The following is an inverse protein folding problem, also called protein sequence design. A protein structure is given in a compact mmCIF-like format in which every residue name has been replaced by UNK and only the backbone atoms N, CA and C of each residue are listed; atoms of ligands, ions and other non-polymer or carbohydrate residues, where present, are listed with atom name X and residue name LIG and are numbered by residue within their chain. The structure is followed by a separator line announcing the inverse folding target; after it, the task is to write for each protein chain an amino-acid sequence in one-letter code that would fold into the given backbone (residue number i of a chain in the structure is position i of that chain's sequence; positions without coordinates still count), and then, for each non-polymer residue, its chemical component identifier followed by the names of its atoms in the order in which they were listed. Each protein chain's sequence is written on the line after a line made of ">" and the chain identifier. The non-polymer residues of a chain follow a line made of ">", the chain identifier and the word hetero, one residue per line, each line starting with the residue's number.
data_IF_724924123367
#
_entry.id   IF_724924123367
#
_cell.length_a   1.000
_cell.length_b   1.000
_cell.length_c   1.000
_cell.angle_alpha   90.00
_cell.angle_beta   90.00
_cell.angle_gamma   90.00
#
_symmetry.space_group_name_H-M   'P 1'
#
loop_
_entity.id
_entity.type
_entity.pdbx_description
1 polymer ?
#
# COMPACT_ATOMS: atom_id res chain seq x y z
N UNK A 1 32.07 -59.58 -15.50
CA UNK A 1 33.37 -58.90 -15.31
C UNK A 1 33.09 -57.64 -14.22
N UNK A 2 33.56 -57.45 -12.77
CA UNK A 2 33.44 -57.08 -11.69
C UNK A 2 33.76 -56.10 -11.74
N UNK A 3 32.71 -54.66 -11.22
CA UNK A 3 32.48 -53.09 -10.59
C UNK A 3 33.31 -53.63 -8.92
N UNK A 4 34.95 -52.84 -9.77
CA UNK A 4 35.72 -52.18 -8.30
C UNK A 4 36.69 -52.26 -8.87
N UNK A 5 37.50 -50.76 -9.36
CA UNK A 5 38.50 -49.92 -8.82
C UNK A 5 38.48 -48.81 -10.18
N UNK A 6 37.71 -47.66 -9.49
CA UNK A 6 38.18 -46.26 -9.75
C UNK A 6 37.46 -45.68 -8.15
N UNK A 7 38.82 -46.05 -7.03
CA UNK A 7 38.70 -45.37 -6.15
C UNK A 7 40.07 -45.05 -6.07
N UNK A 8 41.12 -44.09 -6.41
CA UNK A 8 42.51 -43.71 -5.71
C UNK A 8 42.96 -42.20 -6.70
N UNK A 9 43.13 -41.19 -5.88
CA UNK A 9 43.82 -39.87 -6.09
C UNK A 9 43.14 -38.65 -7.30
N UNK A 10 42.61 -38.32 -6.30
CA UNK A 10 42.64 -36.66 -6.56
C UNK A 10 42.88 -36.06 -5.34
N UNK A 11 43.72 -35.78 -4.86
CA UNK A 11 44.23 -34.99 -3.57
C UNK A 11 44.93 -33.63 -4.35
N UNK A 12 43.25 -32.42 -4.31
CA UNK A 12 43.53 -31.59 -4.51
C UNK A 12 42.87 -30.34 -4.24
N UNK A 13 43.58 -29.62 -3.72
CA UNK A 13 43.77 -28.32 -2.78
C UNK A 13 42.08 -27.77 -3.25
N UNK A 14 41.38 -27.68 -1.78
CA UNK A 14 40.56 -27.01 -1.17
C UNK A 14 41.13 -25.71 -1.15
N UNK A 15 40.94 -24.84 -2.15
CA UNK A 15 40.96 -23.52 -2.31
C UNK A 15 39.73 -22.82 -1.61
N UNK A 16 39.91 -21.98 -0.15
CA UNK A 16 38.60 -21.59 0.53
C UNK A 16 39.03 -20.52 -0.28
N UNK A 17 38.21 -20.14 -0.92
CA UNK A 17 36.96 -19.00 -1.74
C UNK A 17 36.83 -18.45 -0.27
N UNK A 18 37.35 -17.48 0.12
CA UNK A 18 36.44 -16.64 1.13
C UNK A 18 35.41 -15.54 1.20
N UNK A 19 34.62 -15.94 0.53
CA UNK A 19 33.38 -15.19 0.26
C UNK A 19 33.53 -13.84 1.23
N UNK A 20 33.49 -12.45 0.55
CA UNK A 20 33.81 -11.81 1.29
C UNK A 20 32.38 -11.55 2.54
N UNK A 21 32.85 -11.97 3.51
CA UNK A 21 31.63 -11.04 4.75
C UNK A 21 30.46 -9.85 4.57
N UNK A 22 29.16 -10.24 4.22
CA UNK A 22 29.14 -9.26 3.89
C UNK A 22 28.78 -8.11 5.21
N UNK A 23 29.38 -6.85 5.07
CA UNK A 23 29.41 -5.52 5.58
C UNK A 23 27.61 -6.03 6.34
N UNK A 24 27.69 -6.22 7.80
CA UNK A 24 26.91 -5.75 8.30
C UNK A 24 25.70 -3.96 7.94
N UNK A 25 25.55 -3.81 7.01
CA UNK A 25 25.01 -2.87 6.93
C UNK A 25 24.06 -2.64 8.09
N UNK A 26 23.78 -1.40 8.38
CA UNK A 26 23.06 -0.81 9.37
C UNK A 26 21.42 -1.64 9.24
N UNK A 27 21.12 -2.55 10.25
CA UNK A 27 20.25 -2.82 10.23
C UNK A 27 18.94 -2.17 10.55
N UNK A 28 18.64 -0.87 10.59
CA UNK A 28 17.65 -0.49 11.38
C UNK A 28 17.34 0.60 10.01
N UNK A 29 17.91 0.75 9.29
CA UNK A 29 17.20 1.57 7.54
C UNK A 29 16.22 1.55 6.81
N UNK A 30 15.87 2.36 6.60
CA UNK A 30 14.35 1.66 5.65
C UNK A 30 14.48 2.56 4.34
N UNK A 31 14.01 1.37 3.69
CA UNK A 31 13.94 2.42 2.02
C UNK A 31 12.76 2.37 2.15
N UNK A 32 12.07 3.20 0.81
CA UNK A 32 10.67 3.38 0.17
C UNK A 32 10.18 2.21 -0.64
N UNK A 33 11.51 1.24 -1.28
CA UNK A 33 11.52 0.24 -1.97
C UNK A 33 11.36 -1.43 -0.67
N UNK A 34 11.50 -1.31 0.30
CA UNK A 34 11.57 -2.55 1.21
C UNK A 34 10.47 -2.96 0.55
N UNK A 35 10.72 -4.86 0.60
CA UNK A 35 9.31 -5.43 0.59
C UNK A 35 8.65 -5.78 2.09
N UNK A 36 7.32 -5.47 2.53
CA UNK A 36 7.04 -5.52 3.57
C UNK A 36 5.42 -6.07 3.70
N UNK A 37 4.87 -7.08 4.54
CA UNK A 37 3.81 -7.61 4.47
C UNK A 37 2.91 -7.07 4.81
N UNK A 38 1.68 -7.21 3.72
CA UNK A 38 0.67 -6.44 4.32
C UNK A 38 -0.29 -6.77 5.22
N UNK A 39 0.06 -7.00 6.75
CA UNK A 39 -0.06 -7.40 7.68
C UNK A 39 -0.65 -9.01 7.69
N UNK A 40 -1.67 -9.70 7.78
CA UNK A 40 -1.50 -11.05 7.96
C UNK A 40 -2.38 -11.74 6.39
N UNK A 41 -2.49 -10.62 5.29
CA UNK A 41 -3.14 -10.70 4.23
C UNK A 41 -2.42 -11.84 3.13
N UNK A 42 -0.97 -12.29 3.11
CA UNK A 42 0.03 -12.72 1.90
C UNK A 42 0.24 -11.65 0.88
N UNK A 43 0.02 -10.32 0.90
CA UNK A 43 0.12 -9.41 0.41
C UNK A 43 1.72 -8.88 0.41
N UNK A 44 2.66 -9.13 -0.58
CA UNK A 44 3.99 -8.32 -0.30
C UNK A 44 3.60 -6.75 -0.53
N UNK A 45 3.75 -5.83 -0.59
CA UNK A 45 3.90 -4.58 -0.98
C UNK A 45 5.47 -3.69 -1.27
N UNK A 46 5.43 -2.70 -1.52
CA UNK A 46 6.73 -1.69 -1.36
C UNK A 46 6.23 -0.94 0.16
N UNK A 47 7.20 -0.40 1.04
CA UNK A 47 7.08 0.59 1.95
C UNK A 47 6.50 1.70 1.54
N UNK A 48 6.72 2.41 0.72
CA UNK A 48 5.81 3.28 -0.08
C UNK A 48 4.74 2.90 -1.08
N UNK A 49 3.27 3.53 -0.97
CA UNK A 49 2.78 3.32 -1.95
C UNK A 49 2.47 4.62 -2.75
N UNK A 50 2.77 4.40 -4.03
CA UNK A 50 2.45 6.11 -4.42
C UNK A 50 0.69 6.28 -4.74
N UNK A 51 0.66 7.07 -4.26
CA UNK A 51 -0.52 7.80 -3.69
C UNK A 51 -1.02 8.70 -4.98
N UNK A 52 -2.40 7.77 -6.15
CA UNK A 52 -2.24 8.72 -7.06
C UNK A 52 -3.71 10.03 -7.12
N UNK A 53 -3.91 10.36 -5.76
CA UNK A 53 -4.87 10.59 -5.37
C UNK A 53 -5.13 11.98 -4.57
N UNK A 54 -3.94 13.08 -4.98
CA UNK A 54 -3.89 14.32 -3.86
C UNK A 54 -5.11 15.20 -4.91
N UNK A 55 -5.70 15.37 -3.50
CA UNK A 55 -7.31 16.13 -3.55
C UNK A 55 -8.32 15.57 -4.45
N UNK A 56 -8.01 14.37 -4.27
CA UNK A 56 -8.86 13.38 -5.02
C UNK A 56 -10.26 13.39 -5.10
N UNK A 57 -11.59 14.14 -5.60
CA UNK A 57 -12.78 13.82 -5.97
C UNK A 57 -13.39 13.88 -6.65
N UNK A 58 -14.28 13.58 -7.15
CA UNK A 58 -15.51 13.88 -8.53
C UNK A 58 -14.43 13.19 -9.75
N UNK A 59 -14.19 12.00 -9.53
CA UNK A 59 -13.11 11.66 -10.75
C UNK A 59 -11.89 12.22 -10.98
N UNK A 60 -11.70 13.27 -10.14
CA UNK A 60 -10.12 13.91 -10.69
C UNK A 60 -9.07 13.81 -9.14
N UNK A 61 -8.23 14.27 -9.58
CA UNK A 61 -7.24 14.85 -8.59
C UNK A 61 -6.19 15.69 -9.10
N UNK A 62 -5.19 15.68 -8.37
CA UNK A 62 -3.82 16.56 -8.79
C UNK A 62 -3.17 16.19 -9.99
N UNK A 63 -2.65 14.43 -9.88
CA UNK A 63 -2.42 13.85 -10.68
C UNK A 63 -3.10 13.47 -12.03
N UNK A 64 -4.36 13.29 -12.19
CA UNK A 64 -5.23 13.55 -13.67
C UNK A 64 -5.03 14.95 -14.02
N UNK A 65 -5.10 16.06 -13.33
CA UNK A 65 -5.39 17.35 -14.35
C UNK A 65 -3.65 17.76 -14.46
N UNK A 66 -2.67 17.37 -14.16
CA UNK A 66 -1.37 18.12 -14.45
C UNK A 66 -0.84 17.22 -14.56
N UNK A 67 -0.64 15.69 -14.72
CA UNK A 67 0.22 14.82 -15.55
C UNK A 67 -0.90 14.49 -16.89
N UNK A 68 -1.72 13.84 -16.43
CA UNK A 68 -3.19 13.53 -17.62
C UNK A 68 -2.08 11.92 -17.59
N UNK A 69 -3.28 11.11 -18.79
CA UNK A 69 -3.00 9.88 -18.70
C UNK A 69 -1.38 9.23 -18.67
N UNK A 70 -0.62 10.15 -19.57
CA UNK A 70 0.68 9.40 -20.12
C UNK A 70 1.78 10.01 -19.18
N UNK A 71 1.41 11.25 -18.41
CA UNK A 71 2.55 11.70 -17.43
C UNK A 71 2.35 10.97 -16.25
N UNK A 72 1.13 10.81 -16.02
CA UNK A 72 0.78 9.75 -14.43
C UNK A 72 1.58 8.20 -14.82
N UNK A 73 1.41 8.06 -15.85
CA UNK A 73 1.55 6.40 -16.09
C UNK A 73 3.36 6.50 -16.40
N UNK A 74 3.86 7.59 -16.87
CA UNK A 74 5.58 7.69 -17.00
C UNK A 74 6.08 7.62 -15.13
N UNK A 75 5.37 8.76 -14.51
CA UNK A 75 5.47 8.11 -13.06
C UNK A 75 5.85 7.21 -12.30
N UNK A 76 4.16 6.55 -12.65
CA UNK A 76 4.32 4.80 -12.16
C UNK A 76 5.62 4.42 -12.52
N UNK A 77 5.55 4.00 -13.56
CA UNK A 77 7.35 3.23 -14.25
C UNK A 77 8.34 3.77 -13.27
N UNK A 78 8.97 5.19 -13.66
CA UNK A 78 9.88 5.38 -12.61
C UNK A 78 9.44 4.83 -11.30
N UNK A 79 8.47 5.09 -10.98
CA UNK A 79 8.59 4.57 -9.24
C UNK A 79 8.94 2.95 -9.29
N UNK A 80 8.34 2.15 -10.28
CA UNK A 80 8.12 0.83 -10.25
C UNK A 80 9.99 0.59 -10.25
N UNK A 81 10.18 0.96 -11.51
CA UNK A 81 12.22 0.91 -11.51
C UNK A 81 12.92 1.01 -10.43
N UNK A 82 12.18 2.25 -8.93
CA UNK A 82 13.00 2.16 -8.16
C UNK A 82 12.74 1.46 -6.96
N UNK A 83 11.91 -0.12 -7.44
CA UNK A 83 10.69 -0.61 -6.43
C UNK A 83 10.09 -0.41 -5.77
N UNK A 84 9.56 0.62 -6.03
CA UNK A 84 8.15 1.32 -5.42
C UNK A 84 7.00 0.70 -6.16
N UNK A 85 6.88 -0.59 -6.24
CA UNK A 85 5.66 -1.36 -6.83
C UNK A 85 3.94 -1.59 -6.08
N UNK A 86 3.67 -0.52 -5.12
CA UNK A 86 2.44 -0.29 -4.66
C UNK A 86 2.08 0.96 -5.38
N UNK A 87 1.10 0.92 -5.62
CA UNK A 87 -0.06 1.77 -6.14
C UNK A 87 -1.27 2.19 -5.45
N UNK A 88 -1.60 3.52 -4.88
CA UNK A 88 -2.84 3.73 -4.49
C UNK A 88 -3.65 4.82 -5.34
N UNK A 89 -4.60 4.03 -5.48
CA UNK A 89 -5.79 4.35 -6.07
C UNK A 89 -7.68 4.41 -5.42
N UNK A 90 -8.33 5.04 -6.46
CA UNK A 90 -9.47 5.30 -5.72
C UNK A 90 -10.37 5.79 -7.22
N UNK A 91 -11.67 5.35 -7.24
CA UNK A 91 -13.00 5.46 -8.16
C UNK A 91 -12.44 6.60 -8.14
N UNK A 92 -12.95 7.71 -7.15
CA UNK A 92 -13.35 9.15 -6.93
C UNK A 92 -12.15 9.90 -7.69
N UNK A 93 -10.43 9.24 -7.67
CA UNK A 93 -9.65 10.10 -8.22
C UNK A 93 -9.35 9.94 -9.79
N UNK A 94 -10.38 9.11 -10.62
CA UNK A 94 -10.56 9.31 -11.68
C UNK A 94 -8.70 8.30 -12.13
N UNK A 95 -8.13 7.71 -11.88
CA UNK A 95 -6.58 7.53 -12.03
C UNK A 95 -6.63 5.91 -12.70
N UNK A 96 -7.81 5.27 -12.70
CA UNK A 96 -7.63 3.76 -13.39
C UNK A 96 -7.22 3.61 -14.53
N UNK A 97 -7.42 4.58 -15.85
CA UNK A 97 -7.12 4.76 -16.90
C UNK A 97 -5.54 5.10 -16.72
N UNK A 98 -5.09 5.67 -16.35
CA UNK A 98 -3.77 6.25 -16.15
C UNK A 98 -3.06 4.68 -15.28
N UNK A 99 -3.45 4.27 -14.57
CA UNK A 99 -2.74 2.56 -13.90
C UNK A 99 -2.88 1.91 -14.84
N UNK A 100 -4.29 1.77 -16.11
CA UNK A 100 -3.81 1.00 -17.10
C UNK A 100 -3.29 1.33 -18.02
N UNK A 101 -2.65 2.47 -18.49
CA UNK A 101 -1.68 2.51 -19.36
C UNK A 101 0.02 2.44 -19.00
N UNK A 102 0.40 2.33 -17.50
CA UNK A 102 1.02 1.96 -16.56
C UNK A 102 2.12 0.39 -17.27
N UNK A 103 0.23 0.01 -16.92
CA UNK A 103 0.51 -1.69 -16.90
C UNK A 103 0.64 -2.27 -18.97
N UNK A 104 0.37 -1.60 -19.48
CA UNK A 104 0.97 -1.71 -20.91
C UNK A 104 2.90 -1.89 -20.87
N UNK A 105 3.17 -1.36 -19.88
CA UNK A 105 4.32 -1.37 -19.81
C UNK A 105 5.30 -2.34 -18.58
N UNK A 106 4.60 -2.37 -17.89
CA UNK A 106 4.94 -3.13 -16.62
C UNK A 106 3.87 -4.23 -16.41
N UNK A 107 4.17 -5.74 -16.43
CA UNK A 107 3.79 -6.72 -15.83
C UNK A 107 2.63 -6.76 -14.79
N UNK A 108 1.28 -6.95 -15.50
CA UNK A 108 0.51 -6.73 -13.71
C UNK A 108 0.58 -7.40 -12.64
N UNK A 109 1.05 -8.36 -13.01
CA UNK A 109 1.55 -8.95 -11.78
C UNK A 109 2.40 -8.93 -10.60
N UNK A 110 3.54 -8.05 -11.33
CA UNK A 110 4.63 -7.55 -10.71
C UNK A 110 4.00 -5.85 -9.82
N UNK A 111 2.71 -5.55 -9.85
CA UNK A 111 2.41 -4.63 -9.02
C UNK A 111 1.48 -5.00 -8.17
N UNK A 112 1.29 -4.12 -6.68
CA UNK A 112 -0.12 -4.50 -6.29
C UNK A 112 -0.90 -3.02 -6.43
N UNK A 113 -2.20 -3.12 -6.65
CA UNK A 113 -3.14 -2.21 -6.83
C UNK A 113 -4.24 -2.35 -5.85
N UNK A 114 -3.95 -1.31 -5.08
CA UNK A 114 -5.39 -0.71 -3.97
C UNK A 114 -6.17 -0.05 -4.70
N UNK A 115 -7.19 0.11 -4.56
CA UNK A 115 -8.31 0.97 -4.84
C UNK A 115 -9.47 0.78 -3.88
N UNK A 116 -10.56 1.96 -3.99
CA UNK A 116 -11.30 2.26 -3.37
C UNK A 116 -12.92 2.54 -4.16
N UNK A 117 -13.79 2.11 -3.24
CA UNK A 117 -15.01 2.22 -3.76
C UNK A 117 -16.18 3.08 -2.70
N UNK A 118 -17.51 3.72 -3.15
CA UNK A 118 -17.96 4.18 -2.34
C UNK A 118 -19.82 3.44 -2.38
N UNK A 119 -19.44 2.50 -2.98
CA UNK A 119 -20.59 1.11 -2.87
C UNK A 119 -21.08 0.90 -1.77
N UNK A 120 -22.21 1.04 -1.58
CA UNK A 120 -23.79 0.26 -0.32
C UNK A 120 -23.67 -1.05 -0.26
N UNK A 121 -24.37 -1.12 -1.84
CA UNK A 121 -25.02 -2.47 -2.18
C UNK A 121 -24.49 -3.20 -2.83
N UNK A 122 -24.78 -4.39 -2.78
CA UNK A 122 -24.72 -5.91 -3.33
C UNK A 122 -24.36 -5.16 -5.25
N UNK A 123 -25.51 -4.61 -5.65
CA UNK A 123 -25.73 -4.20 -6.92
C UNK A 123 -24.65 -3.32 -6.99
N UNK A 124 -24.54 -2.14 -6.67
CA UNK A 124 -23.09 -1.30 -6.71
C UNK A 124 -22.13 -1.78 -6.79
N UNK A 125 -21.52 -2.85 -6.02
CA UNK A 125 -20.21 -3.26 -5.83
C UNK A 125 -20.07 -4.54 -6.77
N UNK A 126 -21.20 -5.21 -7.41
CA UNK A 126 -20.78 -5.84 -8.34
C UNK A 126 -20.52 -5.09 -9.73
N UNK A 127 -21.36 -4.29 -9.94
CA UNK A 127 -21.05 -3.15 -11.01
C UNK A 127 -19.65 -2.29 -10.66
N UNK A 128 -19.49 -1.92 -9.43
CA UNK A 128 -17.96 -1.77 -9.33
C UNK A 128 -16.52 -2.42 -9.89
N UNK A 129 -16.69 -3.70 -8.87
CA UNK A 129 -15.88 -4.56 -9.26
C UNK A 129 -15.63 -5.00 -11.01
N UNK A 130 -16.82 -5.16 -11.72
CA UNK A 130 -16.88 -5.00 -13.32
C UNK A 130 -15.88 -3.76 -13.62
N UNK A 131 -16.19 -2.50 -13.62
CA UNK A 131 -16.67 -2.00 -14.41
C UNK A 131 -14.47 -1.22 -13.50
N UNK A 132 -14.21 -1.60 -12.29
CA UNK A 132 -12.72 -1.45 -12.13
C UNK A 132 -11.80 -2.37 -12.68
N UNK A 133 -12.12 -3.70 -12.90
CA UNK A 133 -11.49 -4.41 -13.65
C UNK A 133 -11.20 -4.31 -15.29
N UNK A 134 -12.44 -3.41 -15.77
CA UNK A 134 -12.31 -3.00 -16.88
C UNK A 134 -11.62 -1.89 -17.53
N UNK A 135 -11.81 -0.71 -16.35
CA UNK A 135 -10.92 0.09 -16.75
C UNK A 135 -9.39 0.14 -15.92
N UNK A 136 -8.92 -0.96 -15.44
CA UNK A 136 -7.65 -1.16 -15.16
C UNK A 136 -6.96 -1.86 -16.03
N UNK A 137 -8.37 -2.68 -16.89
CA UNK A 137 -7.51 -3.45 -17.97
C UNK A 137 -6.71 -4.94 -17.21
N UNK A 138 -7.85 -5.62 -15.99
CA UNK A 138 -6.64 -6.58 -15.04
C UNK A 138 -8.07 -7.28 -14.66
N UNK A 139 -7.75 -8.29 -14.91
CA UNK A 139 -8.63 -9.30 -14.15
C UNK A 139 -9.21 -9.55 -12.58
N UNK A 140 -8.18 -8.98 -12.10
CA UNK A 140 -8.61 -9.07 -10.56
C UNK A 140 -8.14 -7.95 -10.11
N UNK A 141 -8.07 -7.39 -8.63
CA UNK A 141 -7.81 -6.65 -7.35
C UNK A 141 -6.95 -6.73 -6.52
N UNK A 142 -5.68 -6.03 -6.21
CA UNK A 142 -4.81 -6.86 -4.49
C UNK A 142 -5.67 -6.36 -3.95
N UNK A 143 -5.79 -5.00 -3.33
CA UNK A 143 -6.68 -4.68 -2.72
C UNK A 143 -7.68 -3.46 -2.92
N UNK A 144 -9.31 -3.74 -2.14
CA UNK A 144 -10.39 -3.39 -2.49
C UNK A 144 -11.25 -2.46 -1.18
N UNK A 145 -10.96 -1.32 -1.02
CA UNK A 145 -11.41 -0.88 -0.07
C UNK A 145 -12.83 -0.23 -0.12
N UNK A 146 -13.68 -0.31 0.84
CA UNK A 146 -14.65 0.76 1.20
C UNK A 146 -14.41 2.20 1.63
N UNK A 147 -14.69 3.12 1.13
CA UNK A 147 -13.89 4.12 1.00
C UNK A 147 -14.59 5.68 1.85
N UNK A 148 -13.91 6.35 2.76
CA UNK A 148 -14.05 7.32 3.15
C UNK A 148 -15.68 6.48 4.74
N UNK A 149 -15.12 5.80 5.17
CA UNK A 149 -15.93 5.29 6.53
C UNK A 149 -15.80 6.13 7.44
N UNK A 150 -16.92 6.86 8.61
CA UNK A 150 -17.06 7.72 8.98
C UNK A 150 -18.43 7.91 10.29
N UNK A 151 -19.15 6.62 9.98
CA UNK A 151 -20.10 6.37 10.21
C UNK A 151 -19.62 4.77 11.64
N UNK A 152 -19.70 4.95 12.99
CA UNK A 152 -20.10 3.56 13.70
C UNK A 152 -20.34 2.83 12.71
N UNK A 153 -21.74 2.42 12.34
CA UNK A 153 -22.53 1.32 11.98
C UNK A 153 -22.17 0.98 10.47
N UNK A 154 -21.36 1.81 10.23
CA UNK A 154 -20.54 1.60 8.74
C UNK A 154 -20.83 -0.13 8.58
N UNK A 155 -20.33 -0.60 8.91
CA UNK A 155 -20.77 -2.44 8.86
C UNK A 155 -22.42 -2.63 8.06
N UNK A 156 -23.24 -2.40 8.89
CA UNK A 156 -24.92 -2.55 8.88
C UNK A 156 -25.45 -1.48 7.57
N UNK A 157 -24.31 -0.23 7.33
CA UNK A 157 -25.09 0.31 6.10
C UNK A 157 -23.89 -0.44 4.71
N UNK A 158 -22.94 -0.82 4.65
CA UNK A 158 -22.12 -1.49 3.85
C UNK A 158 -22.28 -2.88 4.05
N UNK A 159 -23.02 -3.44 4.20
CA UNK A 159 -23.22 -4.73 4.33
C UNK A 159 -23.59 -6.30 2.83
N UNK A 160 -24.27 -5.21 2.22
CA UNK A 160 -24.00 -5.63 1.23
C UNK A 160 -22.95 -5.71 0.03
N UNK A 161 -22.17 -4.62 0.20
CA UNK A 161 -21.21 -4.36 -0.70
C UNK A 161 -20.04 -4.79 0.29
N UNK A 162 -19.70 -5.61 1.24
CA UNK A 162 -18.85 -6.27 2.18
C UNK A 162 -19.44 -7.87 1.77
N UNK A 163 -20.53 -8.40 1.60
CA UNK A 163 -20.64 -9.47 1.25
C UNK A 163 -20.22 -10.16 -0.03
N UNK A 164 -20.35 -8.74 -1.13
CA UNK A 164 -20.14 -9.12 -2.01
C UNK A 164 -18.24 -8.94 -2.61
N UNK A 165 -17.86 -8.56 -1.75
CA UNK A 165 -16.30 -8.51 -1.92
C UNK A 165 -15.66 -9.64 -0.82
N UNK A 166 -16.24 -9.88 0.18
CA UNK A 166 -15.90 -11.84 0.57
C UNK A 166 -16.69 -12.68 -0.51
N UNK A 167 -17.09 -12.62 -1.23
CA UNK A 167 -17.08 -13.78 -2.11
C UNK A 167 -16.27 -13.47 -3.27
N UNK A 168 -16.16 -11.90 -3.68
CA UNK A 168 -14.99 -11.84 -4.70
C UNK A 168 -13.43 -12.04 -4.48
N UNK A 169 -13.43 -12.58 -3.17
CA UNK A 169 -11.83 -12.76 -2.30
C UNK A 169 -12.05 -14.08 -2.62
N UNK A 170 -13.13 -15.05 -2.11
CA UNK A 170 -13.28 -16.45 -2.41
C UNK A 170 -13.08 -16.65 -4.30
N UNK A 171 -13.30 -16.13 -4.80
CA UNK A 171 -13.11 -16.22 -6.31
C UNK A 171 -12.01 -15.63 -6.40
N UNK A 172 -10.85 -15.30 -6.12
CA UNK A 172 -9.91 -14.50 -6.07
C UNK A 172 -9.85 -13.38 -7.41
N UNK A 173 -11.18 -12.56 -7.12
CA UNK A 173 -11.10 -11.54 -8.17
C UNK A 173 -10.88 -10.28 -7.45
N UNK A 174 -10.79 -9.91 -5.90
CA UNK A 174 -10.36 -9.49 -4.69
C UNK A 174 -9.19 -10.33 -4.03
N UNK A 175 -7.58 -9.75 -3.62
CA UNK A 175 -7.16 -10.46 -2.92
C UNK A 175 -7.06 -10.47 -1.41
N UNK A 176 -7.93 -9.20 -1.24
CA UNK A 176 -7.73 -8.57 0.25
C UNK A 176 -8.46 -7.42 0.32
N UNK A 177 -9.78 -7.16 1.09
CA UNK A 177 -10.59 -6.20 1.30
C UNK A 177 -10.44 -5.53 2.72
N UNK A 178 -11.08 -4.07 2.85
CA UNK A 178 -11.31 -3.79 4.20
C UNK A 178 -11.77 -2.03 4.16
N UNK A 179 -10.81 -0.80 4.30
CA UNK A 179 -11.74 0.29 4.75
C UNK A 179 -10.77 0.99 4.57
N UNK A 180 -10.79 2.79 4.59
CA UNK A 180 -10.63 3.93 4.92
C UNK A 180 -11.24 4.42 5.73
N UNK A 181 -10.62 4.65 6.98
CA UNK A 181 -11.46 5.39 7.86
C UNK A 181 -11.15 6.96 7.93
N UNK A 182 -11.98 7.68 8.57
CA UNK A 182 -12.41 8.92 8.33
C UNK A 182 -12.95 9.55 10.33
N UNK A 183 -13.34 8.68 10.69
CA UNK A 183 -13.74 8.82 11.99
C UNK A 183 -13.19 8.61 13.07
N UNK A 184 -12.87 8.34 14.24
CA UNK A 184 -12.46 7.56 15.40
C UNK A 184 -13.49 6.82 15.90
N UNK A 185 -15.05 6.74 15.42
CA UNK A 185 -15.53 5.47 15.93
C UNK A 185 -15.76 4.79 14.61
N UNK A 186 -15.79 5.22 13.25
CA UNK A 186 -15.85 4.20 12.56
C UNK A 186 -13.99 3.26 12.20
N UNK A 187 -13.30 3.72 13.25
CA UNK A 187 -11.78 3.53 13.03
C UNK A 187 -11.67 2.43 14.16
N UNK A 188 -12.22 2.76 15.35
CA UNK A 188 -12.89 1.39 16.31
C UNK A 188 -13.65 0.34 15.83
N UNK A 189 -14.60 0.54 15.07
CA UNK A 189 -15.28 -0.30 14.98
C UNK A 189 -14.83 -1.32 13.49
N UNK A 190 -13.97 -0.70 12.87
CA UNK A 190 -12.58 -1.55 11.92
C UNK A 190 -11.70 -2.16 12.73
N UNK A 191 -11.48 -1.31 13.60
CA UNK A 191 -10.48 -2.71 14.38
C UNK A 191 -11.36 -3.32 15.10
N UNK A 192 -12.37 -4.22 15.73
CA UNK A 192 -13.37 -5.09 15.97
C UNK A 192 -14.17 -5.75 14.91
N UNK A 193 -13.86 -5.15 13.58
CA UNK A 193 -14.75 -6.09 12.34
C UNK A 193 -13.85 -7.56 12.18
N UNK A 194 -14.27 -8.31 11.81
CA UNK A 194 -13.34 -9.46 11.39
C UNK A 194 -13.09 -9.57 10.11
N UNK A 195 -14.05 -9.03 9.26
CA UNK A 195 -14.19 -8.81 7.82
C UNK A 195 -12.97 -7.97 7.18
N UNK A 196 -12.62 -6.58 8.12
CA UNK A 196 -11.63 -5.85 7.65
C UNK A 196 -10.12 -6.47 7.85
N UNK A 197 -9.31 -6.83 6.60
CA UNK A 197 -7.97 -6.91 6.70
C UNK A 197 -7.02 -5.79 6.68
N UNK A 198 -7.24 -4.96 5.62
CA UNK A 198 -6.75 -3.71 5.38
C UNK A 198 -7.06 -2.34 6.09
N UNK A 199 -6.88 -1.62 6.94
CA UNK A 199 -7.11 -0.14 6.82
C UNK A 199 -6.10 0.53 6.22
N UNK A 200 -6.51 2.04 5.85
CA UNK A 200 -5.79 2.91 5.17
C UNK A 200 -6.55 4.20 6.27
N UNK A 201 -5.58 4.26 7.28
CA UNK A 201 -5.84 5.44 8.50
C UNK A 201 -5.08 6.51 7.91
N UNK A 202 -5.68 7.36 8.89
CA UNK A 202 -4.98 8.71 9.08
C UNK A 202 -3.73 9.40 9.58
N UNK A 203 -2.82 9.03 9.71
CA UNK A 203 -1.18 9.53 10.89
C UNK A 203 -0.40 9.61 10.45
N UNK A 204 -0.10 11.03 11.28
CA UNK A 204 0.89 11.91 10.98
C UNK A 204 1.45 12.83 13.01
N UNK A 205 2.45 13.09 12.87
CA UNK A 205 2.58 13.39 14.23
C UNK A 205 2.12 15.11 15.10
N UNK A 206 1.43 15.87 14.19
CA UNK A 206 0.80 16.85 14.44
C UNK A 206 -0.88 16.55 14.39
N UNK A 207 -1.00 15.33 14.54
CA UNK A 207 -2.76 14.94 14.59
C UNK A 207 -3.79 15.97 13.25
N UNK A 208 -2.78 16.37 12.32
CA UNK A 208 -3.52 17.53 11.50
C UNK A 208 -4.59 16.15 10.23
N UNK A 209 -5.66 16.47 10.42
CA UNK A 209 -6.24 16.05 9.53
C UNK A 209 -6.59 14.50 10.20
N UNK A 210 -6.38 14.19 11.47
CA UNK A 210 -6.03 12.72 11.97
C UNK A 210 -8.03 12.57 12.62
N UNK A 211 -8.07 11.51 12.85
CA UNK A 211 -9.54 10.96 13.43
C UNK A 211 -9.79 11.30 14.96
N UNK A 212 -8.62 11.77 15.55
CA UNK A 212 -8.63 11.81 16.68
C UNK A 212 -7.21 12.65 17.30
N UNK A 213 -6.35 12.56 18.64
CA UNK A 213 -5.57 12.91 18.79
C UNK A 213 -5.05 11.61 18.71
N UNK A 214 -3.26 12.44 18.41
CA UNK A 214 -2.50 11.01 17.95
C UNK A 214 -2.52 10.50 19.11
N UNK A 215 -2.32 9.98 20.16
CA UNK A 215 -2.35 8.70 21.19
C UNK A 215 -3.69 8.15 21.26
N UNK A 216 -5.03 8.55 20.58
CA UNK A 216 -5.97 7.94 20.69
C UNK A 216 -5.97 7.07 19.16
N UNK A 217 -5.53 7.74 18.16
CA UNK A 217 -5.87 6.78 17.08
C UNK A 217 -4.64 5.61 16.99
N UNK A 218 -3.34 6.19 17.63
CA UNK A 218 -2.58 5.20 17.88
C UNK A 218 -2.88 4.01 19.02
N UNK A 219 -3.73 4.04 19.74
CA UNK A 219 -3.70 2.66 20.26
C UNK A 219 -4.78 2.09 19.97
N UNK A 220 -5.47 2.28 18.92
CA UNK A 220 -6.65 1.85 17.97
C UNK A 220 -5.97 1.22 16.79
N UNK A 221 -4.37 1.39 16.50
CA UNK A 221 -3.76 1.12 14.71
C UNK A 221 -3.23 0.05 15.51
N UNK A 222 -2.37 -0.10 17.11
CA UNK A 222 -1.97 -1.14 18.00
C UNK A 222 -2.42 -2.38 18.09
N UNK A 223 -3.93 -1.63 18.31
CA UNK A 223 -5.03 -3.26 18.81
C UNK A 223 -5.29 -3.75 17.10
N UNK A 224 -5.41 -2.87 15.57
CA UNK A 224 -5.92 -3.74 14.71
C UNK A 224 -4.37 -4.45 14.22
N UNK A 225 -3.31 -3.89 14.72
CA UNK A 225 -1.52 -5.00 14.49
C UNK A 225 -1.72 -6.28 14.81
N UNK A 226 -2.13 -5.54 16.08
CA UNK A 226 -1.68 -7.48 17.10
C UNK A 226 -3.32 -7.95 16.65
N UNK A 227 -4.26 -7.84 16.18
CA UNK A 227 -4.74 -8.95 15.64
C UNK A 227 -4.99 -9.21 14.19
N UNK A 228 -3.30 -8.69 13.68
CA UNK A 228 -3.07 -9.08 12.28
C UNK A 228 -3.66 -8.38 11.04
N UNK A 229 -4.78 -7.36 11.69
CA UNK A 229 -4.93 -6.55 10.67
C UNK A 229 -3.78 -5.71 9.84
N UNK A 230 -3.77 -5.48 8.68
CA UNK A 230 -2.78 -4.21 8.13
C UNK A 230 -3.44 -2.75 8.35
N UNK A 231 -2.25 -1.93 8.52
CA UNK A 231 -2.06 -1.07 9.14
C UNK A 231 -1.48 -0.13 7.84
N UNK A 232 -1.74 0.51 6.73
CA UNK A 232 -1.53 1.39 6.19
C UNK A 232 -1.83 3.12 6.16
N UNK A 233 -0.46 3.93 6.46
CA UNK A 233 -0.62 5.22 7.08
C UNK A 233 -1.01 6.09 5.46
N UNK A 234 -1.88 6.80 6.26
CA UNK A 234 -1.93 8.42 4.86
C UNK A 234 -1.92 9.22 5.58
N UNK A 235 -1.98 10.40 4.70
CA UNK A 235 -1.95 11.74 5.44
C UNK A 235 -0.54 11.94 6.31
N UNK A 236 0.54 11.47 5.53
CA UNK A 236 1.69 11.15 6.83
C UNK A 236 2.44 13.11 6.59
N UNK A 237 1.57 14.09 5.50
CA UNK A 237 2.00 15.35 5.55
C UNK A 237 0.51 16.36 5.51
N UNK A 238 0.37 15.51 6.97
CA UNK A 238 -1.50 16.57 7.25
C UNK A 238 -2.14 16.91 6.33
N UNK A 239 -2.24 16.36 4.68
CA UNK A 239 -2.75 17.09 4.15
C UNK A 239 -2.39 17.93 3.47
N UNK A 240 -0.70 18.51 3.46
CA UNK A 240 0.03 19.47 3.13
C UNK A 240 0.65 20.29 4.60
N UNK A 241 -0.05 20.58 5.23
CA UNK A 241 -0.27 21.15 6.45
C UNK A 241 1.39 21.06 6.72
N UNK A 242 1.71 19.57 6.95
CA UNK A 242 3.54 19.43 7.03
C UNK A 242 3.98 19.57 6.29
N UNK A 243 4.05 19.55 5.14
CA UNK A 243 4.94 19.57 3.30
C UNK A 243 6.46 20.51 4.10
N UNK A 244 5.80 21.50 4.75
CA UNK A 244 7.33 22.70 5.87
C UNK A 244 8.32 21.29 6.31
N UNK A 245 7.58 20.09 7.31
CA UNK A 245 8.60 19.39 7.97
C UNK A 245 8.78 17.88 7.55
N UNK A 246 8.96 17.74 6.60
CA UNK A 246 8.44 16.43 5.77
C UNK A 246 9.86 15.16 6.14
N UNK A 247 10.53 15.70 7.17
CA UNK A 247 11.70 14.45 8.00
C UNK A 247 10.96 14.35 9.37
N UNK A 248 10.69 15.55 10.52
CA UNK A 248 9.55 15.08 11.40
C UNK A 248 8.60 14.12 11.28
N UNK A 249 7.52 14.76 10.25
CA UNK A 249 6.28 13.53 9.50
C UNK A 249 6.86 11.96 9.39
N UNK A 250 8.57 11.98 8.14
CA UNK A 250 8.40 10.12 7.90
C UNK A 250 9.00 9.59 8.93
N UNK A 251 10.13 10.64 10.02
CA UNK A 251 10.71 9.74 11.44
C UNK A 251 9.42 9.38 11.65
N UNK A 252 8.37 10.11 12.71
CA UNK A 252 7.35 9.60 12.88
C UNK A 252 6.84 8.82 12.59
N UNK A 253 6.40 8.14 11.13
CA UNK A 253 5.67 7.32 10.73
C UNK A 253 6.29 6.02 10.58
N UNK A 254 8.03 6.25 10.41
CA UNK A 254 8.94 5.07 10.31
C UNK A 254 9.25 4.33 11.54
N UNK A 255 8.92 4.78 12.55
CA UNK A 255 9.24 4.72 13.85
C UNK A 255 7.94 3.83 14.45
N UNK A 256 6.61 3.65 13.98
CA UNK A 256 5.76 2.60 14.32
C UNK A 256 5.95 1.63 14.02
N UNK A 257 5.81 0.96 14.96
CA UNK A 257 5.98 -0.61 14.53
C UNK A 257 4.71 -1.88 14.21
N UNK A 258 3.44 -0.82 14.28
CA UNK A 258 2.15 -1.09 13.68
C UNK A 258 1.86 -0.68 12.65
N UNK A 259 2.31 0.43 11.58
CA UNK A 259 2.36 1.03 10.78
C UNK A 259 3.16 -0.24 9.76
N UNK A 260 2.41 -1.15 8.47
CA UNK A 260 3.53 -1.56 8.02
C UNK A 260 3.61 -1.16 6.44
N UNK A 261 3.33 -0.01 5.95
CA UNK A 261 3.09 0.67 4.79
C UNK A 261 2.34 2.11 5.13
N UNK A 262 2.98 2.79 4.03
CA UNK A 262 2.25 4.09 3.88
C UNK A 262 2.17 4.56 2.58
N UNK A 263 0.63 5.81 2.17
CA UNK A 263 0.89 6.44 0.77
C UNK A 263 1.10 7.81 1.09
N UNK A 264 1.89 8.29 0.16
CA UNK A 264 2.22 9.81 -0.36
C UNK A 264 1.77 9.83 -1.76
N UNK A 265 0.64 10.61 -1.81
CA UNK A 265 0.35 11.63 -3.07
C UNK A 265 1.50 11.97 -3.66
N UNK A 266 2.08 11.72 -4.76
CA UNK A 266 2.90 11.69 -5.64
C UNK A 266 3.03 12.48 -7.27
N UNK A 267 3.48 13.72 -7.57
CA UNK A 267 2.86 14.66 -8.40
C UNK A 267 4.00 14.88 -9.71
N UNK A 268 5.29 14.62 -9.38
CA UNK A 268 6.39 14.36 -10.29
C UNK A 268 7.33 13.96 -9.60
N UNK A 269 8.03 13.45 -10.68
CA UNK A 269 9.64 12.79 -10.27
C UNK A 269 10.15 13.61 -9.08
N UNK A 270 10.55 14.23 -8.97
CA UNK A 270 11.51 14.81 -7.99
C UNK A 270 10.84 14.34 -6.52
N UNK A 271 9.33 14.60 -6.53
CA UNK A 271 9.03 14.44 -4.74
C UNK A 271 9.44 12.80 -5.09
N UNK A 272 9.40 11.98 -5.63
CA UNK A 272 9.82 10.40 -5.89
C UNK A 272 11.27 10.65 -5.12
N UNK A 273 12.07 10.89 -5.63
CA UNK A 273 13.38 10.85 -5.98
C UNK A 273 13.83 11.74 -4.16
N UNK A 274 13.11 12.54 -3.98
CA UNK A 274 12.85 12.98 -2.52
C UNK A 274 12.73 12.02 -1.42
N UNK A 275 11.90 11.43 -1.64
CA UNK A 275 11.36 10.50 -0.71
C UNK A 275 12.50 9.14 -0.92
N UNK A 276 12.68 9.01 -1.88
CA UNK A 276 14.07 7.65 -1.53
C UNK A 276 15.49 8.11 -0.86
N UNK A 277 15.63 9.33 -1.36
CA UNK A 277 16.95 10.01 -0.64
C UNK A 277 16.58 10.21 1.12
N UNK A 278 15.39 10.49 1.42
CA UNK A 278 14.67 10.77 2.54
C UNK A 278 14.63 10.20 3.66
N UNK A 279 13.69 8.89 3.31
CA UNK A 279 13.40 7.80 4.11
C UNK A 279 14.46 7.32 4.48
N UNK A 280 15.57 6.73 4.02
CA UNK A 280 16.85 6.06 4.65
C UNK A 280 17.28 6.87 5.58
N UNK A 281 17.68 8.49 5.62
CA UNK A 281 18.09 8.79 6.33
C UNK A 281 18.03 9.51 7.67
N UNK A 282 15.90 9.39 8.00
CA UNK A 282 15.76 9.90 8.89
C UNK A 282 15.11 8.24 9.49
N UNK A 283 15.04 7.33 8.80
CA UNK A 283 14.54 5.76 9.73
C UNK A 283 15.84 5.50 10.64
N UNK A 284 16.82 6.07 11.04
CA UNK A 284 18.03 5.91 11.28
C UNK A 284 17.74 6.39 13.13
#
# INVERSE_FOLDING_TARGET
>A
MKRRDFIKRATGLLAVSSFPTSQFGDNNRKYISDRVMLGNTGIEVSRLAVGTGTNGWGKRSNQTRELGIKGLADLLEVAYERGVFFWDSADSYGTHPHLKEALKRIPREKVVILTKTHATSEKEMKADLDRFRRELGTDYIDVMLLHLMTDANWPEIKAGAMNVLAEARKDAIVKAHGVSCHSIEALKTAANTDWVQVDLARINPAGARMDDEVPVVQKVLKQMKNSGKAVMGMKIFGGGSLSGKPDESLRFVLKQNYVDCFTIGIENKDQLLDLEKRVPRVSV
#
